data_IF_161459513910
#
_entry.id   IF_161459513910
#
_cell.length_a   1.000
_cell.length_b   1.000
_cell.length_c   1.000
_cell.angle_alpha   90.00
_cell.angle_beta   90.00
_cell.angle_gamma   90.00
#
_symmetry.space_group_name_H-M   'P 1'
#
loop_
_entity.id
_entity.type
_entity.pdbx_description
1 polymer ?
#
# COMPACT_ATOMS: atom_id res chain seq x y z
N UNK A 1 -1.12 -8.09 4.42
CA UNK A 1 -1.78 -7.80 5.23
C UNK A 1 -1.04 -9.54 6.11
N UNK A 2 -1.29 -8.94 7.42
CA UNK A 2 -0.99 -10.20 8.20
C UNK A 2 -2.63 -10.73 9.16
N UNK A 3 -2.66 -11.83 9.55
CA UNK A 3 -3.76 -12.52 9.71
C UNK A 3 -4.29 -11.99 11.30
N UNK A 4 -3.07 -11.15 12.37
CA UNK A 4 -3.61 -10.19 12.97
C UNK A 4 -4.41 -9.38 12.79
N UNK A 5 -4.03 -8.51 11.57
CA UNK A 5 -4.35 -6.92 11.45
C UNK A 5 -5.69 -7.45 10.56
N UNK A 6 -6.15 -8.63 10.41
CA UNK A 6 -7.51 -9.63 9.18
C UNK A 6 -8.59 -9.40 10.66
N UNK A 7 -8.10 -9.74 11.75
CA UNK A 7 -8.81 -9.86 12.67
C UNK A 7 -9.31 -8.95 13.36
N UNK A 8 -8.51 -7.50 14.19
CA UNK A 8 -8.02 -6.63 14.54
C UNK A 8 -9.59 -5.78 13.51
N UNK A 9 -9.22 -5.48 12.26
CA UNK A 9 -9.99 -5.38 11.41
C UNK A 9 -11.57 -5.21 11.36
N UNK A 10 -11.60 -7.04 12.01
CA UNK A 10 -13.25 -7.61 11.91
C UNK A 10 -13.66 -7.76 13.51
N UNK A 11 -12.84 -6.36 14.11
CA UNK A 11 -13.34 -6.00 15.55
C UNK A 11 -12.59 -7.27 16.76
N UNK A 12 -12.01 -7.94 16.07
CA UNK A 12 -11.41 -9.45 16.72
C UNK A 12 -10.14 -9.17 17.29
N UNK A 13 -9.45 -8.34 17.87
CA UNK A 13 -7.82 -8.06 17.84
C UNK A 13 -7.09 -9.47 18.59
N UNK A 14 -6.58 -9.99 18.33
CA UNK A 14 -5.83 -11.37 19.16
C UNK A 14 -6.78 -12.64 18.17
N UNK A 15 -7.56 -12.58 17.29
CA UNK A 15 -8.02 -13.81 17.03
C UNK A 15 -7.53 -14.35 15.99
N UNK A 16 -6.38 -13.98 15.19
CA UNK A 16 -5.65 -14.27 14.38
C UNK A 16 -5.80 -15.68 13.97
N UNK A 17 -5.43 -16.63 15.18
CA UNK A 17 -5.91 -18.33 14.46
C UNK A 17 -7.31 -18.43 14.04
N UNK A 18 -8.38 -17.62 14.12
CA UNK A 18 -10.00 -17.41 13.87
C UNK A 18 -9.92 -17.51 12.16
N UNK A 19 -9.22 -16.73 12.13
CA UNK A 19 -9.36 -15.82 10.58
C UNK A 19 -8.36 -17.42 9.81
N UNK A 20 -7.27 -17.98 10.45
CA UNK A 20 -6.76 -18.81 9.52
C UNK A 20 -7.97 -19.63 9.27
N UNK A 21 -8.66 -20.31 10.37
CA UNK A 21 -9.82 -21.49 9.97
C UNK A 21 -11.50 -20.76 9.19
N UNK A 22 -11.25 -19.86 9.36
CA UNK A 22 -11.92 -18.79 7.96
C UNK A 22 -11.52 -18.41 6.73
N UNK A 23 -10.27 -18.39 6.99
CA UNK A 23 -9.73 -18.72 5.61
C UNK A 23 -9.16 -20.09 4.86
N UNK A 24 -9.27 -20.95 5.57
CA UNK A 24 -9.28 -22.53 5.05
C UNK A 24 -10.73 -22.68 4.49
N UNK A 25 -11.45 -22.49 5.73
CA UNK A 25 -12.89 -22.66 4.98
C UNK A 25 -12.89 -22.15 3.86
N UNK A 26 -13.24 -20.84 3.63
CA UNK A 26 -13.34 -20.07 2.40
C UNK A 26 -12.64 -20.68 1.27
N UNK A 27 -11.24 -21.14 1.41
CA UNK A 27 -10.28 -21.43 0.31
C UNK A 27 -10.63 -20.26 -0.58
N UNK A 28 -10.78 -21.15 -1.89
CA UNK A 28 -10.40 -19.76 -3.57
C UNK A 28 -11.16 -18.84 -3.50
N UNK A 29 -12.73 -19.06 -2.92
CA UNK A 29 -13.42 -17.87 -2.97
C UNK A 29 -13.23 -16.47 -2.41
N UNK A 30 -12.14 -16.45 -1.87
CA UNK A 30 -11.24 -14.73 -1.42
C UNK A 30 -9.64 -15.07 -1.87
N UNK A 31 -9.05 -13.94 -1.97
CA UNK A 31 -7.99 -13.97 -2.32
C UNK A 31 -6.94 -14.23 -1.05
N UNK A 32 -7.31 -15.49 -0.31
CA UNK A 32 -6.03 -15.85 0.77
C UNK A 32 -4.79 -15.85 0.58
N UNK A 33 -4.25 -15.35 -0.75
CA UNK A 33 -2.44 -15.91 -0.95
C UNK A 33 -2.07 -14.60 0.03
N UNK A 34 -2.83 -13.28 -0.08
CA UNK A 34 -2.95 -11.97 0.61
C UNK A 34 -2.11 -12.04 1.89
N UNK A 35 -2.90 -13.11 2.69
CA UNK A 35 -2.50 -13.20 4.14
C UNK A 35 -1.88 -13.89 4.79
N UNK A 36 -0.85 -13.23 5.23
CA UNK A 36 0.29 -14.08 5.82
C UNK A 36 0.77 -13.90 7.51
N UNK A 37 1.27 -14.87 7.89
CA UNK A 37 1.75 -14.69 9.46
C UNK A 37 3.05 -13.66 9.81
N UNK A 38 2.05 -12.71 11.19
CA UNK A 38 3.68 -12.00 10.98
C UNK A 38 4.66 -12.65 12.15
N UNK A 39 6.05 -12.24 11.33
CA UNK A 39 6.96 -13.21 12.05
C UNK A 39 7.52 -11.84 13.08
N UNK A 40 7.90 -11.05 12.94
CA UNK A 40 8.21 -9.44 13.26
C UNK A 40 7.48 -8.62 12.76
N UNK A 41 7.09 -6.75 13.37
CA UNK A 41 6.74 -6.29 13.01
C UNK A 41 7.10 -4.83 11.45
N UNK A 42 8.24 -5.94 11.12
CA UNK A 42 8.35 -5.63 9.81
C UNK A 42 8.66 -6.67 9.04
N UNK A 43 8.77 -7.93 9.42
CA UNK A 43 8.53 -9.21 8.38
C UNK A 43 7.15 -9.90 8.27
N UNK A 44 6.47 -10.62 7.57
CA UNK A 44 5.85 -11.38 7.22
C UNK A 44 6.21 -12.43 6.20
N UNK A 45 5.62 -13.95 6.55
CA UNK A 45 6.05 -14.84 6.18
C UNK A 45 4.76 -16.33 6.28
N UNK A 46 4.30 -16.91 5.25
CA UNK A 46 3.99 -18.28 4.93
C UNK A 46 3.57 -19.01 5.67
N UNK A 47 2.72 -19.02 6.37
CA UNK A 47 2.55 -19.97 7.45
C UNK A 47 2.04 -21.47 7.68
N UNK A 48 1.29 -21.59 6.02
CA UNK A 48 1.04 -22.83 5.35
C UNK A 48 2.56 -23.85 5.80
N UNK A 49 1.91 -24.68 6.58
CA UNK A 49 2.81 -26.34 6.87
C UNK A 49 2.70 -27.38 5.68
N UNK A 50 2.02 -27.09 4.83
CA UNK A 50 1.60 -27.84 3.73
C UNK A 50 2.88 -27.55 2.92
N UNK A 51 3.19 -28.45 2.24
CA UNK A 51 4.69 -27.85 1.18
C UNK A 51 3.97 -27.35 0.01
N UNK A 52 2.83 -28.01 -0.49
CA UNK A 52 1.70 -27.74 -2.01
C UNK A 52 1.04 -26.36 -1.69
N UNK A 53 0.76 -26.39 -0.22
CA UNK A 53 0.00 -24.91 -0.31
C UNK A 53 0.92 -23.94 0.33
N UNK A 54 1.65 -23.79 0.84
CA UNK A 54 3.03 -22.86 0.68
C UNK A 54 3.84 -22.55 -0.74
N UNK A 55 4.04 -23.61 -1.16
CA UNK A 55 4.50 -23.35 -2.68
C UNK A 55 3.40 -22.42 -3.87
N UNK A 56 2.32 -22.83 -3.70
CA UNK A 56 1.16 -22.11 -4.22
C UNK A 56 0.87 -20.62 -3.92
N UNK A 57 0.94 -21.07 -2.19
CA UNK A 57 0.78 -19.30 -2.01
C UNK A 57 2.09 -18.05 -2.28
N UNK A 58 3.27 -18.94 -1.84
CA UNK A 58 4.16 -18.13 -2.94
C UNK A 58 4.46 -17.98 -4.15
N UNK A 59 4.20 -18.81 -5.13
CA UNK A 59 4.07 -18.49 -6.34
C UNK A 59 2.69 -17.54 -6.79
N UNK A 60 1.63 -17.71 -6.41
CA UNK A 60 0.68 -16.54 -6.40
C UNK A 60 1.10 -15.51 -5.72
N UNK A 61 2.05 -15.13 -4.86
CA UNK A 61 2.45 -13.44 -3.96
C UNK A 61 3.36 -13.67 -5.07
N UNK A 62 4.51 -14.16 -5.97
CA UNK A 62 5.43 -13.58 -6.76
C UNK A 62 4.77 -13.04 -7.82
N UNK A 63 3.56 -13.75 -8.40
CA UNK A 63 2.82 -13.32 -10.02
C UNK A 63 2.20 -12.02 -9.44
N UNK A 64 2.07 -11.87 -8.19
CA UNK A 64 1.20 -10.15 -7.83
C UNK A 64 2.61 -9.13 -7.46
N UNK A 65 4.04 -9.60 -7.82
CA UNK A 65 5.17 -9.11 -7.57
C UNK A 65 5.60 -8.72 -6.09
N UNK A 66 5.18 -9.62 -5.20
CA UNK A 66 5.74 -9.52 -3.96
C UNK A 66 6.77 -10.61 -3.75
N UNK A 67 8.02 -9.88 -3.51
CA UNK A 67 9.46 -10.31 -3.15
C UNK A 67 9.59 -10.73 -2.19
N UNK A 68 10.16 -12.27 -2.03
CA UNK A 68 10.79 -12.81 -0.86
C UNK A 68 12.37 -12.54 -0.32
N UNK A 69 12.38 -12.58 0.87
CA UNK A 69 13.93 -12.56 0.84
C UNK A 69 14.64 -14.12 1.44
N UNK A 70 15.81 -14.17 1.27
CA UNK A 70 16.24 -15.42 1.35
C UNK A 70 15.97 -16.46 2.37
N UNK A 71 15.19 -16.00 3.45
CA UNK A 71 14.76 -16.59 4.60
C UNK A 71 13.07 -16.77 4.21
N UNK A 72 12.91 -16.71 3.60
CA UNK A 72 11.01 -16.40 2.92
C UNK A 72 10.38 -15.13 3.65
N UNK A 73 10.80 -14.24 3.99
CA UNK A 73 10.56 -13.25 4.77
C UNK A 73 10.16 -11.96 3.50
N UNK A 74 8.70 -11.82 3.63
CA UNK A 74 7.97 -10.67 3.08
C UNK A 74 7.78 -8.99 3.86
N UNK A 75 8.36 -7.76 3.14
CA UNK A 75 8.41 -6.95 3.93
C UNK A 75 7.13 -6.55 4.35
N UNK A 76 6.78 -6.19 5.68
CA UNK A 76 5.80 -5.05 5.47
C UNK A 76 5.83 -3.37 5.83
N UNK A 77 6.89 -3.58 5.51
CA UNK A 77 7.01 -1.59 5.08
C UNK A 77 6.69 -1.41 3.70
N UNK A 78 7.21 -2.77 2.66
CA UNK A 78 7.01 -2.50 1.35
C UNK A 78 5.11 -2.97 0.99
N UNK A 79 5.08 -4.01 1.83
CA UNK A 79 3.69 -4.62 0.85
C UNK A 79 2.71 -4.76 2.26
N UNK A 80 2.47 -3.98 3.26
CA UNK A 80 1.89 -3.98 4.80
C UNK A 80 0.90 -3.39 3.95
N UNK A 81 -0.52 -3.96 4.58
CA UNK A 81 -1.75 -2.87 4.52
C UNK A 81 -1.79 -2.19 5.70
N UNK A 82 -1.80 -0.86 5.31
CA UNK A 82 -2.35 -0.03 6.12
C UNK A 82 -4.01 0.94 6.30
N UNK A 83 -4.56 0.53 6.94
CA UNK A 83 -6.14 1.16 7.02
C UNK A 83 -5.39 2.42 6.99
N UNK A 84 -6.48 3.60 6.32
CA UNK A 84 -6.96 5.02 6.17
C UNK A 84 -5.20 5.42 5.48
N UNK A 85 -4.14 4.79 4.86
CA UNK A 85 -3.34 5.31 3.98
C UNK A 85 -3.99 5.72 2.94
N UNK A 86 -4.81 5.81 2.73
CA UNK A 86 -5.42 6.96 1.04
C UNK A 86 -5.02 8.10 0.90
N UNK A 87 -3.34 7.93 0.28
CA UNK A 87 -3.17 9.09 -0.45
C UNK A 87 -4.55 9.55 -0.62
N UNK A 88 -3.89 11.06 -0.13
CA UNK A 88 -4.83 12.35 -0.34
C UNK A 88 -3.76 12.66 -1.33
N UNK A 89 -3.90 12.53 -2.32
CA UNK A 89 -3.33 13.48 -3.74
C UNK A 89 -3.27 15.32 -3.09
N UNK A 90 -2.01 15.69 -2.73
CA UNK A 90 -2.36 16.85 -2.35
C UNK A 90 -2.88 17.79 -3.52
N UNK A 91 -4.56 18.20 -2.87
CA UNK A 91 -4.94 19.11 -3.95
C UNK A 91 -3.87 20.29 -4.73
N UNK A 92 -3.76 20.04 -5.38
CA UNK A 92 -2.33 20.97 -6.01
C UNK A 92 -3.09 22.70 -5.92
N UNK A 93 -1.95 23.14 -4.92
CA UNK A 93 -1.90 24.82 -4.17
C UNK A 93 -2.27 25.43 -5.64
N UNK A 94 -3.52 25.80 -5.36
CA UNK A 94 -3.29 27.39 -6.58
C UNK A 94 -2.67 28.10 -5.95
N UNK A 95 -2.40 29.07 -7.16
CA UNK A 95 -1.28 30.08 -6.73
C UNK A 95 -0.24 29.66 -6.75
N UNK A 96 0.94 30.14 -7.73
CA UNK A 96 1.45 31.39 -7.97
C UNK A 96 1.39 31.33 -9.96
N UNK A 97 0.79 32.24 -10.57
CA UNK A 97 0.89 32.59 -11.73
C UNK A 97 1.64 34.00 -11.93
N UNK A 98 2.84 34.21 -12.39
CA UNK A 98 3.81 35.43 -12.24
C UNK A 98 3.12 36.25 -13.17
N UNK A 99 1.98 37.90 -12.19
CA UNK A 99 2.02 38.40 -13.00
C UNK A 99 2.69 39.37 -13.49
N UNK A 100 2.60 39.40 -15.04
CA UNK A 100 3.21 40.26 -16.02
C UNK A 100 2.25 41.14 -16.39
N UNK A 101 2.23 42.36 -15.63
CA UNK A 101 1.83 44.04 -16.20
C UNK A 101 2.59 44.08 -17.12
N UNK A 102 2.21 44.51 -18.45
CA UNK A 102 3.07 45.82 -19.52
C UNK A 102 2.92 46.94 -18.77
N UNK A 103 4.01 47.36 -18.75
CA UNK A 103 4.43 48.82 -18.60
C UNK A 103 4.26 49.35 -20.26
N UNK A 104 3.01 50.27 -20.05
CA UNK A 104 2.95 51.40 -21.39
C UNK A 104 3.74 52.22 -21.24
N UNK A 105 4.30 52.20 -22.33
CA UNK A 105 5.08 53.74 -22.67
C UNK A 105 4.31 54.64 -23.37
N UNK A 106 4.23 55.83 -22.10
CA UNK A 106 3.50 57.00 -22.74
C UNK A 106 4.96 57.62 -24.09
N UNK A 107 4.43 58.42 -25.14
CA UNK A 107 5.33 59.51 -25.70
C UNK A 107 5.22 60.81 -25.10
N UNK A 108 6.02 61.01 -25.21
CA UNK A 108 6.21 62.23 -25.06
C UNK A 108 6.69 63.50 -26.00
N UNK A 109 5.64 64.16 -26.50
CA UNK A 109 6.34 64.89 -28.03
C UNK A 109 6.51 65.96 -26.85
N UNK A 110 7.26 66.74 -27.25
CA UNK A 110 7.76 68.37 -27.23
C UNK A 110 9.07 68.54 -28.31
N UNK A 111 8.44 69.05 -29.37
CA UNK A 111 8.06 70.62 -30.08
C UNK A 111 8.94 71.55 -29.59
N UNK A 112 10.07 71.79 -30.84
CA UNK A 112 10.58 73.18 -31.15
C UNK A 112 11.56 73.97 -30.10
N UNK A 113 12.81 73.67 -31.38
CA UNK A 113 13.38 75.01 -32.47
C UNK A 113 14.21 74.69 -33.40
#
# INVERSE_FOLDING_TARGET
MTYGQVAAAAGMPGAARTVGYAMRALGRTVPWQRVLGQKNPRTAHVTIADPRGSAEQRRLLESEGVSFDGRGGVSLLDYGWRPGAITRRPRASAATLPSSRPRLARKASERSR
#
